data_IF_463253982411
#
_entry.id   IF_463253982411
#
_cell.length_a   1.000
_cell.length_b   1.000
_cell.length_c   1.000
_cell.angle_alpha   90.00
_cell.angle_beta   90.00
_cell.angle_gamma   90.00
#
_symmetry.space_group_name_H-M   'P 1'
#
loop_
_entity.id
_entity.type
_entity.pdbx_description
1 polymer ?
#
# COMPACT_ATOMS: atom_id res chain seq x y z
N UNK A 1 9.60 -2.91 22.62
CA UNK A 1 10.78 -1.52 22.31
C UNK A 1 10.56 -1.10 20.68
N UNK A 2 9.51 0.11 20.02
CA UNK A 2 10.10 0.29 18.40
C UNK A 2 11.15 -0.07 17.91
N UNK A 3 10.82 -1.36 16.90
CA UNK A 3 12.28 -1.14 16.21
C UNK A 3 12.40 0.12 15.20
N UNK A 4 14.44 0.46 15.53
CA UNK A 4 14.74 1.69 14.20
C UNK A 4 14.70 0.73 13.33
N UNK A 5 13.50 0.67 12.47
CA UNK A 5 13.58 0.31 10.72
C UNK A 5 14.28 1.87 10.40
N UNK A 6 16.18 1.65 10.16
CA UNK A 6 16.22 2.15 8.93
C UNK A 6 15.06 1.66 7.50
N UNK A 7 15.82 2.94 6.89
CA UNK A 7 15.07 2.92 5.44
C UNK A 7 15.65 1.73 4.55
N UNK A 8 15.62 0.35 3.88
CA UNK A 8 16.11 0.35 3.57
C UNK A 8 15.51 -0.31 2.08
N UNK A 9 15.89 0.25 0.84
CA UNK A 9 16.07 -0.23 -0.77
C UNK A 9 15.39 -1.34 -0.54
N UNK A 10 14.59 -1.71 -1.03
CA UNK A 10 14.09 -3.20 -1.47
C UNK A 10 14.36 -3.62 -3.16
N UNK A 11 15.65 -4.27 -2.80
CA UNK A 11 15.30 -4.94 -4.40
C UNK A 11 14.50 -6.58 -4.46
N UNK A 12 13.59 -6.40 -5.29
CA UNK A 12 12.53 -7.31 -5.79
C UNK A 12 13.28 -8.39 -6.73
N UNK A 13 14.11 -9.07 -6.61
CA UNK A 13 14.53 -10.04 -7.08
C UNK A 13 13.73 -11.13 -7.64
N UNK A 14 12.39 -11.34 -7.36
CA UNK A 14 11.30 -12.17 -7.75
C UNK A 14 10.19 -11.95 -7.19
N UNK A 15 9.09 -11.93 -8.43
CA UNK A 15 7.74 -11.80 -8.17
C UNK A 15 6.78 -12.77 -8.67
N UNK A 16 5.79 -13.15 -8.31
CA UNK A 16 5.10 -14.22 -8.28
C UNK A 16 4.18 -13.89 -9.57
N UNK A 17 4.53 -14.84 -10.60
CA UNK A 17 3.71 -15.37 -11.64
C UNK A 17 3.19 -16.29 -11.99
N UNK A 18 1.79 -16.08 -11.37
CA UNK A 18 0.42 -16.93 -11.07
C UNK A 18 -0.63 -15.92 -11.02
N UNK A 19 -2.03 -16.86 -11.15
CA UNK A 19 -3.11 -16.41 -11.66
C UNK A 19 -3.91 -15.49 -10.47
N UNK A 20 -3.43 -15.76 -9.19
CA UNK A 20 -3.67 -14.85 -7.74
C UNK A 20 -3.07 -13.85 -7.79
N UNK A 21 -2.18 -13.18 -8.71
CA UNK A 21 -1.71 -11.90 -8.70
C UNK A 21 -1.63 -11.17 -10.13
N UNK A 22 -1.96 -9.76 -9.50
CA UNK A 22 -1.60 -8.96 -11.20
C UNK A 22 -0.34 -8.42 -11.25
N UNK A 23 0.13 -8.61 -12.88
CA UNK A 23 1.42 -8.19 -13.17
C UNK A 23 1.32 -7.13 -12.52
N UNK A 24 2.80 -6.77 -12.05
CA UNK A 24 3.05 -5.56 -11.83
C UNK A 24 3.14 -4.17 -12.78
N UNK A 25 2.37 -3.30 -12.03
CA UNK A 25 1.97 -2.04 -13.03
C UNK A 25 3.19 -1.31 -13.78
N UNK A 26 4.17 -1.15 -12.43
CA UNK A 26 5.48 -0.18 -12.41
C UNK A 26 6.86 -1.14 -12.60
N UNK A 27 7.70 -0.90 -12.78
CA UNK A 27 9.18 -1.22 -12.54
C UNK A 27 9.54 -0.98 -11.02
N UNK A 28 9.58 -2.18 -10.06
CA UNK A 28 9.90 -1.88 -8.67
C UNK A 28 11.51 -2.08 -8.29
N UNK A 29 12.28 -1.44 -9.50
CA UNK A 29 13.28 -0.67 -9.33
C UNK A 29 13.51 0.38 -8.09
N UNK A 30 12.79 1.30 -7.58
CA UNK A 30 12.17 2.08 -6.80
C UNK A 30 11.33 1.85 -5.39
N UNK A 31 11.23 0.60 -5.42
CA UNK A 31 10.51 0.12 -4.39
C UNK A 31 11.47 0.11 -2.79
N UNK A 32 10.77 0.14 -2.20
CA UNK A 32 11.07 0.48 -0.67
C UNK A 32 10.53 -0.26 0.25
N UNK A 33 10.82 -0.96 1.31
CA UNK A 33 9.89 -0.70 2.61
C UNK A 33 9.62 0.50 3.54
N UNK A 34 8.28 0.91 3.93
CA UNK A 34 7.62 1.91 4.09
C UNK A 34 7.09 1.31 5.66
N UNK A 35 6.83 2.59 6.51
CA UNK A 35 5.77 2.17 7.95
C UNK A 35 4.61 2.76 6.66
N UNK A 36 3.63 1.95 7.55
CA UNK A 36 2.27 2.48 7.13
C UNK A 36 2.43 4.14 7.23
N UNK A 37 2.39 4.36 8.58
CA UNK A 37 2.33 5.91 8.60
C UNK A 37 3.07 6.83 7.98
N UNK A 38 4.36 6.30 7.71
CA UNK A 38 5.44 6.91 6.39
C UNK A 38 4.66 6.81 4.72
N UNK A 39 3.54 6.16 4.75
CA UNK A 39 3.26 5.98 3.30
C UNK A 39 2.25 7.37 2.74
N UNK A 40 2.52 7.83 1.90
CA UNK A 40 1.45 9.25 1.48
C UNK A 40 0.61 9.12 0.18
N UNK A 41 -0.51 10.13 0.23
CA UNK A 41 -0.82 9.96 -1.16
C UNK A 41 -0.34 9.98 -2.32
N UNK A 42 -0.40 8.97 -3.17
CA UNK A 42 -0.14 8.72 -4.82
C UNK A 42 0.93 7.32 -4.55
N UNK A 43 1.49 7.31 -3.48
CA UNK A 43 2.52 5.90 -3.32
C UNK A 43 1.49 4.44 -4.25
N UNK A 44 2.54 3.73 -4.60
CA UNK A 44 1.82 2.71 -5.09
C UNK A 44 2.05 1.40 -4.25
N UNK A 45 1.61 0.74 -3.52
CA UNK A 45 1.58 -0.14 -2.69
C UNK A 45 1.45 -1.15 -3.10
N UNK A 46 2.17 -2.31 -3.07
CA UNK A 46 2.74 -3.66 -3.82
C UNK A 46 2.32 -4.73 -2.96
N UNK A 47 2.58 -4.76 -1.65
CA UNK A 47 2.67 -5.87 -0.57
C UNK A 47 2.65 -5.33 1.09
N UNK A 48 2.24 -6.10 1.65
CA UNK A 48 2.20 -6.42 2.94
C UNK A 48 3.47 -7.18 3.29
N UNK A 49 4.64 -6.30 4.21
CA UNK A 49 6.17 -7.15 4.70
C UNK A 49 5.29 -7.55 6.28
N UNK A 50 6.14 -8.71 6.48
CA UNK A 50 6.45 -9.25 7.45
C UNK A 50 8.12 -10.23 7.35
N UNK A 51 8.12 -10.43 8.60
CA UNK A 51 9.33 -11.71 8.68
C UNK A 51 9.96 -12.71 8.09
N UNK A 52 8.42 -13.16 7.31
CA UNK A 52 8.71 -14.31 6.22
C UNK A 52 8.50 -13.89 4.86
N UNK A 53 8.62 -12.46 4.16
CA UNK A 53 8.52 -11.91 3.31
C UNK A 53 7.56 -10.53 3.22
N UNK A 54 7.45 -10.77 1.32
CA UNK A 54 6.34 -10.02 0.93
C UNK A 54 5.34 -10.21 0.44
N UNK A 55 4.51 -10.13 1.32
CA UNK A 55 2.26 -10.64 0.94
C UNK A 55 1.72 -9.86 -0.53
N UNK A 56 2.43 -10.20 -1.44
CA UNK A 56 2.20 -9.39 -3.20
C UNK A 56 0.61 -9.62 -2.88
N UNK A 57 0.02 -8.01 -2.47
CA UNK A 57 -1.59 -8.34 -3.38
C UNK A 57 -2.15 -8.85 -4.28
N UNK A 58 -3.52 -9.14 -4.50
CA UNK A 58 -3.94 -9.34 -6.02
C UNK A 58 -4.21 -8.08 -7.06
N UNK A 59 -4.31 -7.36 -6.34
CA UNK A 59 -4.44 -6.05 -7.28
C UNK A 59 -3.21 -4.96 -6.46
N UNK A 60 -2.65 -4.00 -7.28
CA UNK A 60 -2.01 -2.69 -6.77
C UNK A 60 -2.44 -1.94 -6.86
N UNK A 61 -2.47 -1.27 -5.63
CA UNK A 61 -3.57 0.47 -5.58
C UNK A 61 -2.24 1.18 -5.22
N UNK A 62 -3.36 2.71 -5.44
CA UNK A 62 -2.40 3.75 -5.28
C UNK A 62 -3.05 4.30 -4.39
N UNK A 63 -2.42 4.94 -2.86
CA UNK A 63 -2.43 4.75 -1.43
C UNK A 63 -3.49 6.53 -1.74
N UNK A 64 -4.59 6.24 -0.90
CA UNK A 64 -5.56 7.31 -0.85
C UNK A 64 -5.64 8.37 0.65
N UNK A 65 -4.50 8.65 1.40
CA UNK A 65 -5.15 8.28 3.00
C UNK A 65 -6.30 9.53 3.34
N UNK A 66 -7.42 8.84 4.39
CA UNK A 66 -8.31 9.64 4.98
C UNK A 66 -7.85 9.15 6.54
N UNK A 67 -8.53 10.01 7.25
CA UNK A 67 -8.81 9.92 8.58
C UNK A 67 -9.42 8.57 8.97
N UNK A 68 -8.72 7.51 9.91
CA UNK A 68 -9.34 6.54 10.32
C UNK A 68 -10.38 6.82 11.35
N UNK A 69 -11.69 5.92 11.16
CA UNK A 69 -12.99 5.63 11.81
C UNK A 69 -13.01 4.73 12.47
N UNK A 70 -12.77 4.26 13.28
CA UNK A 70 -13.16 3.09 14.70
C UNK A 70 -14.98 2.35 13.94
N UNK A 71 -15.56 3.76 13.79
CA UNK A 71 -17.15 3.40 13.99
C UNK A 71 -17.66 3.18 12.37
N UNK A 72 -16.80 3.28 11.64
CA UNK A 72 -17.14 3.00 10.12
C UNK A 72 -17.32 1.30 10.20
N UNK A 73 -18.50 0.83 9.58
CA UNK A 73 -19.33 -0.20 9.07
C UNK A 73 -18.74 -0.95 8.30
N UNK A 74 -17.79 -0.62 7.09
CA UNK A 74 -17.28 -1.29 6.13
C UNK A 74 -17.14 -2.64 6.12
N UNK A 75 -16.96 -3.33 7.49
CA UNK A 75 -16.74 -4.76 7.93
C UNK A 75 -15.32 -5.17 8.02
N UNK A 76 -14.51 -3.87 7.85
CA UNK A 76 -12.37 -4.03 8.04
C UNK A 76 -12.57 -3.31 9.50
N UNK A 77 -12.61 -1.75 9.41
CA UNK A 77 -12.42 -1.33 10.02
C UNK A 77 -12.63 -1.75 12.08
N UNK A 78 -13.70 -2.34 11.99
CA UNK A 78 -14.09 -3.28 13.12
C UNK A 78 -12.33 -4.19 13.65
N UNK A 79 -12.00 -4.88 12.74
CA UNK A 79 -11.03 -5.48 13.40
C UNK A 79 -9.58 -4.80 14.36
N UNK A 80 -9.30 -3.43 13.85
CA UNK A 80 -8.43 -2.50 14.76
C UNK A 80 -9.09 -1.42 15.05
N UNK A 81 -10.37 -1.95 15.79
CA UNK A 81 -11.03 -0.84 16.37
C UNK A 81 -10.29 -0.51 17.83
N UNK A 82 -9.62 -1.81 18.58
CA UNK A 82 -9.18 -1.99 20.03
C UNK A 82 -7.41 -1.90 19.78
N UNK A 83 -7.01 -1.68 18.20
CA UNK A 83 -5.49 -1.73 18.53
C UNK A 83 -5.09 -0.51 18.84
N UNK A 84 -4.10 -0.94 20.12
CA UNK A 84 -3.58 -0.06 20.79
C UNK A 84 -2.62 0.99 20.48
N UNK A 85 -1.98 0.86 19.32
CA UNK A 85 -1.46 1.60 18.79
C UNK A 85 -2.24 2.82 17.72
N UNK A 86 -1.18 3.83 16.67
CA UNK A 86 -2.00 4.51 16.01
C UNK A 86 -2.41 3.72 14.87
N UNK A 87 -3.32 4.19 14.21
CA UNK A 87 -3.84 3.44 12.99
C UNK A 87 -4.28 4.11 11.69
N UNK A 88 -3.71 4.24 10.94
CA UNK A 88 -4.16 4.67 9.38
C UNK A 88 -5.01 4.40 8.26
N UNK A 89 -5.45 4.95 7.41
CA UNK A 89 -6.25 4.31 6.52
C UNK A 89 -5.40 4.35 5.29
N UNK A 90 -4.81 3.55 4.92
CA UNK A 90 -4.30 3.72 3.63
C UNK A 90 -4.83 4.26 1.79
N UNK A 91 -6.55 3.30 2.29
CA UNK A 91 -7.14 3.51 0.96
C UNK A 91 -8.56 3.31 1.34
N UNK A 92 -9.40 4.21 0.69
CA UNK A 92 -10.89 3.57 1.16
C UNK A 92 -11.70 3.77 -0.71
N UNK A 93 -11.95 2.11 -0.73
CA UNK A 93 -13.15 1.85 -1.70
C UNK A 93 -12.18 1.49 -3.45
N UNK A 94 -10.92 1.61 -3.13
CA UNK A 94 -9.98 0.88 -4.30
C UNK A 94 -8.60 0.23 -3.58
N UNK A 95 -8.60 -1.21 -4.75
CA UNK A 95 -9.67 -1.85 -5.10
C UNK A 95 -10.61 -2.46 -4.88
N UNK A 96 -11.30 -2.35 -3.32
CA UNK A 96 -12.17 -2.94 -2.78
C UNK A 96 -13.47 -2.58 -2.72
N UNK A 97 -14.20 -2.39 -2.44
CA UNK A 97 -15.47 -1.87 -1.43
C UNK A 97 -15.32 -1.76 -0.35
N UNK A 98 -14.14 -1.80 0.50
CA UNK A 98 -14.31 -1.69 1.68
C UNK A 98 -12.47 -1.05 2.08
N UNK A 99 -12.57 -0.04 3.35
CA UNK A 99 -11.56 0.69 4.08
C UNK A 99 -10.27 -0.27 4.16
N UNK A 100 -9.01 -0.02 3.83
CA UNK A 100 -7.95 -0.75 4.31
C UNK A 100 -6.86 0.11 5.17
N UNK A 101 -7.52 0.01 6.46
CA UNK A 101 -6.43 0.40 7.98
C UNK A 101 -5.59 -0.79 8.63
N UNK A 102 -4.44 0.08 8.55
CA UNK A 102 -2.88 -0.07 9.07
C UNK A 102 -2.77 0.07 10.46
N UNK A 103 -2.34 -1.09 11.43
CA UNK A 103 -1.41 -0.37 12.06
C UNK A 103 -0.36 0.53 11.90
N UNK A 104 -0.48 1.63 12.19
CA UNK A 104 0.77 2.89 11.83
C UNK A 104 2.28 2.09 11.82
N UNK A 105 2.69 1.54 12.69
CA UNK A 105 3.97 0.31 12.79
C UNK A 105 4.27 -0.94 11.31
N UNK A 106 3.04 -1.49 11.08
CA UNK A 106 3.10 -2.50 9.78
C UNK A 106 3.84 -1.95 8.50
N UNK A 107 4.43 -3.38 8.13
CA UNK A 107 5.70 -2.55 6.88
C UNK A 107 4.80 -3.14 5.59
N UNK A 108 5.32 -2.14 4.47
CA UNK A 108 4.28 -2.24 3.17
C UNK A 108 5.34 -2.08 2.23
N UNK A 109 5.36 -3.10 1.06
CA UNK A 109 6.32 -2.08 -0.03
C UNK A 109 5.78 -1.71 -1.06
N UNK A 110 6.46 -0.43 -1.25
CA UNK A 110 5.60 0.67 -2.01
C UNK A 110 6.67 1.14 -3.13
N UNK A 111 6.15 1.59 -4.21
CA UNK A 111 6.79 2.52 -5.23
C UNK A 111 6.76 3.55 -4.82
N UNK A 112 7.20 4.89 -4.25
CA UNK A 112 6.83 6.35 -3.77
C UNK A 112 6.51 6.74 -5.20
N UNK A 113 5.38 7.80 -5.09
CA UNK A 113 4.77 8.86 -6.26
C UNK A 113 5.84 9.46 -7.02
N UNK A 114 6.52 10.07 -6.26
CA UNK A 114 7.83 10.79 -6.85
C UNK A 114 8.47 10.32 -8.08
N UNK A 115 8.77 8.98 -7.62
CA UNK A 115 9.42 7.90 -8.75
C UNK A 115 8.44 7.25 -9.88
N UNK A 116 7.30 7.29 -9.65
CA UNK A 116 6.34 6.81 -10.69
C UNK A 116 6.29 7.82 -12.10
N UNK A 117 6.06 7.10 -12.69
CA UNK A 117 5.63 8.11 -14.71
C UNK A 117 4.60 8.78 -14.02
N UNK A 118 4.49 10.01 -14.65
CA UNK A 118 3.36 10.92 -14.32
C UNK A 118 2.38 10.06 -15.33
N UNK A 119 1.31 9.61 -15.16
CA UNK A 119 -0.04 9.18 -15.99
C UNK A 119 0.03 10.47 -16.64
N UNK A 120 0.15 10.59 -17.88
CA UNK A 120 -0.14 11.23 -18.69
C UNK A 120 -1.71 11.23 -18.72
N UNK A 121 -2.51 12.50 -18.92
CA UNK A 121 -4.08 12.44 -18.97
C UNK A 121 -4.24 11.68 -20.63
N UNK A 122 -5.26 11.16 -19.99
CA UNK A 122 -6.19 10.44 -21.54
C UNK A 122 -5.93 11.47 -22.65
N UNK A 123 -5.10 11.23 -23.21
CA UNK A 123 -5.39 12.15 -25.10
C UNK A 123 -7.34 11.97 -25.44
N UNK A 124 -7.31 13.52 -25.23
CA UNK A 124 -8.57 13.82 -25.57
C UNK A 124 -8.62 13.16 -26.93
N UNK A 125 -9.30 12.05 -27.42
CA UNK A 125 -9.80 11.52 -28.84
C UNK A 125 -10.38 12.68 -29.36
N UNK A 126 -9.53 13.47 -30.40
CA UNK A 126 -10.85 14.51 -30.88
C UNK A 126 -11.55 13.78 -31.94
N UNK A 127 -12.84 14.57 -31.47
CA UNK A 127 -13.88 13.28 -32.57
C UNK A 127 -13.90 14.06 -33.73
#
# INVERSE_FOLDING_TARGET
>A
MPQSVDFFEALVTAYPCDADHAPLLEDPVHARVARAEDVVDGDLILAAVDWNGADYFNDQYTAHREPYDPTCQCGVCCHLADEPGLVVLLSNGHPWETCDPWPANALVLIVPARRLPVLAPPRAESL
#
